data_IF_185458770185
#
_entry.id   IF_185458770185
#
_cell.length_a   1.000
_cell.length_b   1.000
_cell.length_c   1.000
_cell.angle_alpha   90.00
_cell.angle_beta   90.00
_cell.angle_gamma   90.00
#
_symmetry.space_group_name_H-M   'P 1'
#
loop_
_entity.id
_entity.type
_entity.pdbx_description
1 polymer ?
#
# COMPACT_ATOMS: atom_id res chain seq x y z
N UNK A 1 -0.18 0.02 -13.29
CA UNK A 1 -0.91 1.35 -13.50
C UNK A 1 -0.14 2.59 -13.30
N UNK A 2 0.63 3.63 -13.15
CA UNK A 2 0.23 4.84 -12.49
C UNK A 2 0.07 5.83 -13.21
N UNK A 3 -0.83 7.02 -12.67
CA UNK A 3 -1.55 8.17 -12.83
C UNK A 3 -0.71 9.38 -11.71
N UNK A 4 -0.87 10.39 -12.57
CA UNK A 4 0.06 11.36 -11.93
C UNK A 4 -1.57 12.70 -11.99
N UNK A 5 -1.45 13.44 -11.43
CA UNK A 5 -2.52 14.80 -11.02
C UNK A 5 -1.73 16.22 -11.00
N UNK A 6 -2.10 16.82 -12.09
CA UNK A 6 -1.10 18.19 -11.95
C UNK A 6 -1.34 19.21 -11.10
N UNK A 7 -1.39 19.97 -10.61
CA UNK A 7 -1.07 20.84 -9.37
C UNK A 7 -0.32 21.70 -9.02
N UNK A 8 -0.93 23.00 -9.15
CA UNK A 8 0.30 24.72 -9.64
C UNK A 8 1.42 24.00 -10.28
N UNK A 9 1.79 23.59 -11.56
CA UNK A 9 2.80 23.12 -12.54
C UNK A 9 3.36 21.80 -11.99
N UNK A 10 3.42 21.24 -11.27
CA UNK A 10 3.59 20.12 -10.43
C UNK A 10 3.05 19.08 -10.65
N UNK A 11 3.77 17.56 -10.68
CA UNK A 11 2.95 16.37 -10.94
C UNK A 11 2.93 15.65 -9.49
N UNK A 12 1.62 15.38 -9.32
CA UNK A 12 1.84 14.41 -7.62
C UNK A 12 1.30 13.41 -8.33
N UNK A 13 1.50 12.16 -7.56
CA UNK A 13 1.25 10.39 -7.79
C UNK A 13 -0.09 10.59 -6.93
N UNK A 14 -1.02 10.30 -7.98
CA UNK A 14 -2.45 9.99 -7.85
C UNK A 14 -3.36 8.81 -7.30
N UNK A 15 -2.67 7.82 -8.26
CA UNK A 15 -3.29 6.49 -8.03
C UNK A 15 -1.94 5.82 -8.68
N UNK A 16 -1.76 4.64 -8.38
CA UNK A 16 -1.21 3.60 -9.04
C UNK A 16 -2.05 1.93 -8.67
N UNK A 17 -2.05 0.83 -9.57
CA UNK A 17 -1.96 -0.61 -9.66
C UNK A 17 -1.07 -1.09 -10.18
N UNK A 18 -0.75 -1.98 -9.17
CA UNK A 18 0.69 -3.17 -9.72
C UNK A 18 -0.34 -4.59 -9.18
N UNK A 19 0.83 -5.29 -10.17
CA UNK A 19 0.75 -6.64 -9.89
C UNK A 19 2.10 -7.41 -10.06
N UNK A 20 2.13 -8.11 -8.90
CA UNK A 20 3.19 -8.70 -8.67
C UNK A 20 2.94 -10.12 -8.67
N UNK A 21 4.16 -10.45 -9.50
CA UNK A 21 4.01 -12.33 -9.21
C UNK A 21 5.37 -12.68 -8.86
N UNK A 22 5.60 -13.36 -7.76
CA UNK A 22 6.91 -14.02 -7.38
C UNK A 22 6.89 -15.00 -7.22
N UNK A 23 7.98 -15.94 -7.09
CA UNK A 23 8.43 -17.03 -6.92
C UNK A 23 8.70 -17.59 -5.66
N UNK A 24 8.52 -18.44 -4.23
CA UNK A 24 9.01 -18.87 -3.72
C UNK A 24 9.83 -20.64 -3.43
N UNK A 25 10.64 -20.50 -3.49
CA UNK A 25 12.02 -21.40 -3.27
C UNK A 25 11.68 -21.76 -1.27
N UNK A 26 11.33 -23.02 -1.09
CA UNK A 26 11.02 -23.40 0.40
C UNK A 26 12.40 -24.53 0.39
N UNK A 27 12.80 -24.02 1.49
CA UNK A 27 13.71 -25.30 2.21
C UNK A 27 13.07 -26.38 2.07
N UNK A 28 13.65 -27.65 2.07
CA UNK A 28 13.65 -28.68 1.63
C UNK A 28 12.29 -29.35 0.91
N UNK A 29 11.72 -28.60 0.15
CA UNK A 29 10.25 -29.04 -1.00
C UNK A 29 11.75 -28.97 -2.43
N UNK A 30 10.72 -29.87 -3.35
CA UNK A 30 11.48 -29.97 -4.47
C UNK A 30 10.71 -28.93 -5.56
N UNK A 31 9.50 -28.37 -4.92
CA UNK A 31 8.98 -28.39 -6.20
C UNK A 31 8.64 -26.45 -5.24
N UNK A 32 8.45 -25.37 -6.31
CA UNK A 32 8.41 -23.79 -5.88
C UNK A 32 7.02 -23.73 -6.18
N UNK A 33 6.48 -22.68 -5.24
CA UNK A 33 5.02 -21.83 -5.40
C UNK A 33 5.25 -20.81 -6.26
N UNK A 34 4.34 -20.26 -7.06
CA UNK A 34 4.26 -19.38 -7.32
C UNK A 34 2.94 -18.58 -6.65
N UNK A 35 3.37 -17.13 -6.53
CA UNK A 35 2.19 -16.24 -5.71
C UNK A 35 1.90 -14.90 -6.89
N UNK A 36 1.20 -14.86 -6.81
CA UNK A 36 0.26 -13.40 -7.60
C UNK A 36 -0.27 -12.63 -6.69
N UNK A 37 0.16 -11.10 -6.58
CA UNK A 37 -0.93 -10.46 -5.96
C UNK A 37 -0.86 -8.91 -6.42
N UNK A 38 -2.14 -8.17 -6.38
CA UNK A 38 -2.41 -6.89 -6.54
C UNK A 38 -2.45 -6.14 -5.57
N UNK A 39 -1.32 -4.87 -6.06
CA UNK A 39 -1.84 -3.96 -5.01
C UNK A 39 -2.41 -2.62 -5.70
N UNK A 40 -3.18 -2.30 -5.14
CA UNK A 40 -3.72 -0.70 -5.74
C UNK A 40 -3.82 0.53 -4.25
N UNK A 41 -3.36 1.31 -4.41
CA UNK A 41 -3.18 2.67 -4.10
C UNK A 41 -3.75 4.30 -4.29
N UNK A 42 -4.67 5.00 -3.71
CA UNK A 42 -4.98 6.19 -4.34
C UNK A 42 -4.43 6.82 -3.15
N UNK A 43 -4.11 8.35 -3.59
CA UNK A 43 -3.48 9.27 -2.66
C UNK A 43 -4.56 10.13 -2.69
N UNK A 44 -5.09 10.26 -1.62
CA UNK A 44 -6.34 11.80 -1.21
C UNK A 44 -6.55 12.71 -0.70
N UNK A 45 -4.88 12.79 0.23
CA UNK A 45 -4.25 14.26 0.45
C UNK A 45 -2.90 13.94 -0.07
N UNK A 46 -2.34 15.13 0.18
CA UNK A 46 -0.48 15.31 0.41
C UNK A 46 -0.42 16.96 1.22
N UNK A 47 0.43 16.44 1.84
CA UNK A 47 0.94 17.42 2.70
C UNK A 47 2.42 18.05 2.43
N UNK A 48 3.04 19.07 2.18
CA UNK A 48 4.48 19.40 1.96
C UNK A 48 5.32 18.76 3.33
N UNK A 49 6.25 18.21 2.75
CA UNK A 49 7.29 17.39 3.77
C UNK A 49 7.79 18.32 4.61
N UNK A 50 8.31 18.68 6.26
CA UNK A 50 9.27 19.23 6.48
C UNK A 50 10.02 19.73 5.55
N UNK A 51 10.45 20.53 5.80
CA UNK A 51 12.19 21.11 5.02
C UNK A 51 13.15 19.90 6.05
N UNK A 52 13.60 18.86 6.38
CA UNK A 52 14.43 18.39 6.82
C UNK A 52 15.00 17.28 6.11
N UNK A 53 16.35 17.03 6.18
CA UNK A 53 16.67 15.93 5.45
C UNK A 53 16.59 15.02 5.71
N UNK A 54 16.17 13.82 5.22
CA UNK A 54 15.56 12.08 5.76
C UNK A 54 17.17 11.91 6.02
N UNK A 55 16.64 11.25 7.11
CA UNK A 55 17.91 10.34 7.93
C UNK A 55 17.98 9.17 6.79
N UNK A 56 19.42 8.55 6.77
CA UNK A 56 19.21 7.38 5.66
C UNK A 56 19.14 5.85 6.58
N UNK A 57 18.68 5.96 7.97
CA UNK A 57 17.75 5.26 8.77
C UNK A 57 16.24 5.15 8.62
N UNK A 58 15.68 6.49 8.31
CA UNK A 58 14.58 6.62 7.86
C UNK A 58 13.84 6.18 6.47
N UNK A 59 14.54 5.66 6.05
CA UNK A 59 14.23 5.01 4.02
C UNK A 59 13.89 3.60 4.79
N UNK A 60 12.94 3.35 3.79
CA UNK A 60 12.24 2.38 4.02
C UNK A 60 13.47 1.44 2.95
N UNK A 61 13.57 0.11 4.23
CA UNK A 61 14.90 -1.10 3.08
C UNK A 61 14.39 -1.63 2.07
N UNK A 62 14.52 -2.15 1.54
CA UNK A 62 14.03 -2.70 -0.21
C UNK A 62 13.70 -4.69 0.13
N UNK A 63 14.60 -4.62 1.74
CA UNK A 63 14.66 -6.28 2.43
C UNK A 63 13.81 -6.07 3.95
N UNK A 64 13.34 -4.87 4.18
CA UNK A 64 12.15 -4.58 5.12
C UNK A 64 10.97 -5.59 4.73
N UNK A 65 11.34 -6.65 5.95
CA UNK A 65 10.05 -7.52 5.84
C UNK A 65 8.90 -6.90 6.64
N UNK A 66 7.91 -6.69 6.25
CA UNK A 66 6.43 -5.62 7.00
C UNK A 66 6.16 -6.88 7.88
N UNK A 67 6.08 -7.75 8.91
CA UNK A 67 5.94 -8.92 9.68
C UNK A 67 4.79 -8.05 10.73
N UNK A 68 5.31 -6.96 11.55
CA UNK A 68 4.48 -6.47 12.49
C UNK A 68 2.83 -6.15 11.83
N UNK A 69 2.47 -6.31 10.58
CA UNK A 69 1.07 -6.37 10.12
C UNK A 69 0.56 -8.02 10.60
N UNK A 70 1.30 -8.32 10.80
CA UNK A 70 0.56 -10.35 10.90
C UNK A 70 -0.54 -10.62 12.57
N UNK A 71 -0.09 -10.10 13.34
CA UNK A 71 -0.46 -9.84 14.41
C UNK A 71 -2.04 -8.87 14.11
N UNK A 72 -2.36 -8.22 13.08
CA UNK A 72 -3.26 -7.38 12.49
C UNK A 72 -4.37 -8.14 11.81
N UNK A 73 -3.92 -9.26 11.65
CA UNK A 73 -4.69 -10.34 10.89
C UNK A 73 -5.86 -10.81 11.85
N UNK A 74 -5.56 -11.21 12.98
CA UNK A 74 -5.74 -11.63 14.12
C UNK A 74 -6.98 -10.93 15.09
N UNK A 75 -6.42 -9.64 15.04
CA UNK A 75 -7.06 -8.57 16.08
C UNK A 75 -8.23 -7.48 14.77
N UNK A 76 -9.13 -7.49 15.62
CA UNK A 76 -10.32 -7.43 14.59
C UNK A 76 -10.37 -5.65 14.64
N UNK A 77 -9.52 -5.06 15.41
CA UNK A 77 -9.39 -3.50 16.04
C UNK A 77 -8.19 -3.31 15.75
N UNK A 78 -6.62 -3.97 15.36
CA UNK A 78 -5.63 -3.41 15.04
C UNK A 78 -5.88 -2.45 13.63
N UNK A 79 -6.91 -2.28 12.97
CA UNK A 79 -6.80 -1.56 11.62
C UNK A 79 -7.79 0.15 12.20
N UNK A 80 -8.05 0.04 13.48
CA UNK A 80 -8.77 1.14 14.69
C UNK A 80 -9.60 2.04 13.49
N UNK A 81 -8.79 2.81 13.37
CA UNK A 81 -9.61 4.50 12.04
C UNK A 81 -9.01 3.88 10.58
N UNK A 82 -8.06 3.02 10.24
CA UNK A 82 -7.88 3.01 9.02
C UNK A 82 -9.05 2.54 8.44
N UNK A 83 -9.47 2.94 7.07
CA UNK A 83 -10.36 2.47 5.95
C UNK A 83 -10.26 1.45 5.59
N UNK A 84 -10.73 0.05 6.11
CA UNK A 84 -10.36 -1.22 6.09
C UNK A 84 -11.17 -1.64 4.48
N UNK A 85 -10.54 -2.09 3.24
CA UNK A 85 -11.43 -2.25 2.16
C UNK A 85 -11.07 -3.86 2.46
N UNK A 86 -12.41 -4.87 2.36
CA UNK A 86 -12.55 -5.72 2.09
C UNK A 86 -11.72 -6.17 0.80
N UNK A 87 -10.99 -7.27 0.96
CA UNK A 87 -10.46 -8.16 0.06
C UNK A 87 -11.25 -8.39 -1.31
N UNK A 88 -11.30 -8.01 -2.59
CA UNK A 88 -12.17 -8.08 -3.47
C UNK A 88 -13.09 -7.42 -3.68
N UNK A 89 -13.07 -5.75 -2.49
CA UNK A 89 -13.64 -4.41 -3.09
C UNK A 89 -13.11 -3.75 -3.89
N UNK A 90 -13.47 -3.00 -5.03
CA UNK A 90 -12.76 -2.22 -5.91
C UNK A 90 -12.08 -0.92 -5.03
N UNK A 91 -10.89 -0.18 -4.74
CA UNK A 91 -10.19 0.83 -3.97
C UNK A 91 -11.55 2.41 -4.24
N UNK A 92 -12.43 2.10 -5.48
CA UNK A 92 -13.39 3.17 -5.81
C UNK A 92 -14.74 3.61 -5.07
N UNK A 93 -14.98 2.44 -4.63
CA UNK A 93 -16.37 1.95 -3.67
C UNK A 93 -15.84 2.49 -2.23
N UNK A 94 -14.47 2.39 -1.96
CA UNK A 94 -13.79 2.21 -0.55
C UNK A 94 -13.89 3.87 0.15
N UNK A 95 -12.88 4.65 -1.29
CA UNK A 95 -12.84 6.17 -1.53
C UNK A 95 -14.27 6.63 -1.45
N UNK A 96 -15.10 6.51 -2.22
CA UNK A 96 -16.47 7.30 -2.36
C UNK A 96 -17.38 7.10 -0.71
N UNK A 97 -16.99 5.99 0.16
CA UNK A 97 -17.49 5.85 1.30
C UNK A 97 -16.77 6.71 2.25
N UNK A 98 -15.73 7.12 2.04
CA UNK A 98 -14.72 7.69 2.95
C UNK A 98 -15.08 9.29 2.72
N UNK A 99 -15.24 9.67 1.22
CA UNK A 99 -15.81 11.27 0.92
C UNK A 99 -17.09 11.16 1.98
N UNK A 100 -17.78 10.13 1.49
CA UNK A 100 -19.29 10.59 2.68
C UNK A 100 -19.61 10.83 3.84
N UNK A 101 -18.53 10.86 4.32
CA UNK A 101 -18.45 10.52 5.69
C UNK A 101 -17.17 11.63 6.26
N UNK A 102 -16.71 12.30 5.03
CA UNK A 102 -16.28 13.88 5.44
C UNK A 102 -17.33 14.81 4.95
#
# INVERSE_FOLDING_TARGET
>A
MVNYREQNGKWFLGYTRAYVAFRVNWKRKVFNTNYYTTMEMAITDWNPAEERPYKPGDRLRENVIMEDAVEGFYDEGFWGDYNVIEPEQPIENAIRRIQKTR
#
